data_IF_071343340568
#
_entry.id   IF_071343340568
#
_cell.length_a   1.000
_cell.length_b   1.000
_cell.length_c   1.000
_cell.angle_alpha   90.00
_cell.angle_beta   90.00
_cell.angle_gamma   90.00
#
_symmetry.space_group_name_H-M   'P 1'
#
loop_
_entity.id
_entity.type
_entity.pdbx_description
1 polymer ?
#
# COMPACT_ATOMS: atom_id res chain seq x y z
N UNK A 1 -29.41 -10.63 -59.69
CA UNK A 1 -29.58 -10.09 -58.45
C UNK A 1 -29.13 -10.80 -57.40
N UNK A 2 -28.07 -10.14 -56.42
CA UNK A 2 -26.80 -10.98 -55.52
C UNK A 2 -27.40 -10.21 -54.68
N UNK A 3 -27.65 -10.85 -53.65
CA UNK A 3 -28.03 -10.76 -52.01
C UNK A 3 -27.09 -9.81 -51.48
N UNK A 4 -26.97 -8.82 -50.34
CA UNK A 4 -25.61 -8.27 -49.89
C UNK A 4 -25.04 -9.18 -48.86
N UNK A 5 -23.92 -9.50 -48.89
CA UNK A 5 -23.00 -10.18 -47.97
C UNK A 5 -22.67 -9.09 -46.43
N UNK A 6 -23.17 -8.03 -46.72
CA UNK A 6 -22.80 -6.89 -45.55
C UNK A 6 -23.64 -7.54 -44.24
N UNK A 7 -24.74 -8.47 -43.95
CA UNK A 7 -25.31 -8.66 -42.78
C UNK A 7 -24.33 -9.55 -41.98
N UNK A 8 -23.60 -10.33 -42.48
CA UNK A 8 -22.81 -11.91 -41.51
C UNK A 8 -21.31 -10.69 -41.11
N UNK A 9 -21.02 -9.67 -41.74
CA UNK A 9 -19.65 -9.03 -41.02
C UNK A 9 -20.51 -8.20 -39.52
N UNK A 10 -21.54 -7.15 -40.32
CA UNK A 10 -22.43 -6.68 -38.91
C UNK A 10 -22.76 -7.01 -37.79
N UNK A 11 -22.76 -8.46 -38.33
CA UNK A 11 -23.66 -9.48 -36.89
C UNK A 11 -22.06 -10.33 -36.19
N UNK A 12 -21.13 -10.62 -37.07
CA UNK A 12 -19.97 -10.85 -36.31
C UNK A 12 -19.49 -9.58 -34.90
N UNK A 13 -19.61 -8.59 -35.93
CA UNK A 13 -18.78 -7.61 -35.23
C UNK A 13 -19.55 -6.89 -33.86
N UNK A 14 -20.68 -6.91 -34.15
CA UNK A 14 -21.68 -6.70 -32.90
C UNK A 14 -21.77 -7.78 -32.13
N UNK A 15 -21.42 -8.99 -32.40
CA UNK A 15 -21.05 -10.37 -31.59
C UNK A 15 -19.45 -10.31 -30.67
N UNK A 16 -18.73 -9.49 -31.33
CA UNK A 16 -17.46 -9.49 -30.55
C UNK A 16 -17.61 -8.00 -30.00
N UNK A 17 -17.98 -6.96 -30.31
CA UNK A 17 -18.06 -6.24 -29.24
C UNK A 17 -19.25 -6.51 -28.35
N UNK A 18 -20.46 -7.27 -28.37
CA UNK A 18 -20.84 -7.74 -27.01
C UNK A 18 -20.19 -8.55 -25.92
N UNK A 19 -19.10 -9.52 -27.02
CA UNK A 19 -18.64 -10.47 -25.87
C UNK A 19 -17.55 -9.48 -25.40
N UNK A 20 -16.87 -8.59 -25.78
CA UNK A 20 -15.99 -7.74 -25.31
C UNK A 20 -16.86 -7.10 -24.14
N UNK A 21 -17.73 -6.65 -24.40
CA UNK A 21 -18.47 -5.62 -23.37
C UNK A 21 -18.78 -6.59 -21.89
N UNK A 22 -19.05 -7.63 -22.25
CA UNK A 22 -19.61 -9.22 -21.34
C UNK A 22 -18.11 -9.49 -20.25
N UNK A 23 -16.82 -9.44 -21.16
CA UNK A 23 -16.26 -9.88 -20.77
C UNK A 23 -14.97 -8.83 -19.71
N UNK A 24 -15.58 -7.78 -20.70
CA UNK A 24 -15.22 -6.15 -19.43
C UNK A 24 -15.61 -6.24 -18.31
N UNK A 25 -17.02 -6.10 -18.18
CA UNK A 25 -18.00 -6.11 -17.29
C UNK A 25 -17.89 -7.24 -16.31
N UNK A 26 -17.70 -8.52 -16.76
CA UNK A 26 -17.30 -9.14 -15.60
C UNK A 26 -15.96 -9.15 -14.51
N UNK A 27 -14.93 -8.23 -15.71
CA UNK A 27 -13.62 -8.68 -15.02
C UNK A 27 -13.81 -7.11 -13.88
N UNK A 28 -14.86 -6.05 -14.20
CA UNK A 28 -15.13 -4.94 -13.43
C UNK A 28 -15.44 -5.86 -12.16
N UNK A 29 -16.60 -6.35 -12.59
CA UNK A 29 -17.52 -6.94 -11.14
C UNK A 29 -16.71 -7.98 -10.44
N UNK A 30 -15.76 -8.57 -11.19
CA UNK A 30 -14.96 -9.45 -10.13
C UNK A 30 -13.19 -8.95 -9.65
N UNK A 31 -13.63 -7.46 -9.89
CA UNK A 31 -12.39 -6.44 -9.81
C UNK A 31 -11.86 -6.64 -8.05
N UNK A 32 -12.71 -6.62 -7.21
CA UNK A 32 -12.26 -6.51 -6.06
C UNK A 32 -11.30 -7.82 -5.32
N UNK A 33 -12.14 -8.70 -6.38
CA UNK A 33 -11.70 -10.16 -5.94
C UNK A 33 -9.92 -10.39 -6.46
N UNK A 34 -10.44 -9.80 -7.46
CA UNK A 34 -9.15 -9.99 -8.85
C UNK A 34 -7.45 -9.21 -8.21
N UNK A 35 -8.14 -7.80 -7.97
CA UNK A 35 -7.38 -7.17 -7.56
C UNK A 35 -6.37 -7.59 -6.08
N UNK A 36 -7.25 -7.80 -4.88
CA UNK A 36 -6.93 -8.91 -3.84
C UNK A 36 -6.18 -10.17 -3.78
N UNK A 37 -6.92 -10.57 -4.82
CA UNK A 37 -5.72 -12.14 -5.53
C UNK A 37 -4.28 -11.86 -6.23
N UNK A 38 -4.77 -10.69 -6.67
CA UNK A 38 -2.81 -9.95 -7.95
C UNK A 38 -1.74 -9.35 -6.41
N UNK A 39 -2.56 -9.08 -5.28
CA UNK A 39 -1.83 -8.45 -4.24
C UNK A 39 -1.26 -9.28 -3.62
N UNK A 40 -2.11 -10.28 -3.40
CA UNK A 40 -1.64 -11.48 -2.31
C UNK A 40 -0.39 -12.86 -3.98
N UNK A 41 -1.17 -12.55 -4.47
CA UNK A 41 0.56 -12.86 -5.75
C UNK A 41 1.76 -12.72 -5.47
N UNK A 42 1.38 -11.36 -5.59
CA UNK A 42 2.93 -10.06 -5.54
C UNK A 42 3.34 -10.47 -4.12
N UNK A 43 2.66 -10.56 -3.20
CA UNK A 43 3.24 -10.69 -1.77
C UNK A 43 3.83 -11.91 -1.83
N UNK A 44 2.77 -13.23 -2.07
CA UNK A 44 3.67 -14.66 -2.10
C UNK A 44 4.89 -14.61 -2.61
N UNK A 45 4.73 -14.17 -4.29
CA UNK A 45 6.45 -14.09 -4.81
C UNK A 45 7.85 -13.33 -3.72
N UNK A 46 6.88 -12.12 -3.31
CA UNK A 46 8.57 -11.17 -2.91
C UNK A 46 8.71 -12.00 -1.54
N UNK A 47 7.64 -12.48 -0.64
CA UNK A 47 7.95 -13.50 0.64
C UNK A 47 8.89 -14.79 0.35
N UNK A 48 8.15 -15.25 -0.93
CA UNK A 48 8.71 -16.86 -1.38
C UNK A 48 10.30 -16.97 -0.98
N UNK A 49 11.34 -16.25 -1.48
CA UNK A 49 12.73 -16.39 -0.96
C UNK A 49 13.23 -16.46 0.07
N UNK A 50 12.82 -15.23 1.55
CA UNK A 50 12.35 -16.20 2.65
C UNK A 50 11.72 -17.22 3.23
N UNK A 51 10.73 -17.71 2.10
CA UNK A 51 10.71 -19.05 2.70
C UNK A 51 11.08 -20.50 2.52
N UNK A 52 11.79 -20.01 1.19
CA UNK A 52 12.97 -20.86 0.64
C UNK A 52 14.16 -20.64 1.72
N UNK A 53 14.73 -19.90 2.02
CA UNK A 53 15.83 -19.56 2.90
C UNK A 53 15.17 -20.44 4.28
N UNK A 54 14.14 -20.35 4.80
CA UNK A 54 13.90 -21.01 6.27
C UNK A 54 14.05 -23.10 5.62
N UNK A 55 13.55 -22.88 4.38
CA UNK A 55 13.26 -24.55 3.88
C UNK A 55 14.64 -24.83 4.10
N UNK A 56 15.85 -24.04 3.11
CA UNK A 56 17.12 -24.45 2.97
C UNK A 56 18.03 -25.20 4.71
N UNK A 57 17.66 -24.12 6.03
CA UNK A 57 17.72 -24.01 7.00
C UNK A 57 17.34 -25.70 7.90
N UNK A 58 16.57 -26.48 6.78
CA UNK A 58 15.88 -27.45 7.75
C UNK A 58 14.48 -27.58 7.80
N UNK A 59 13.66 -26.36 7.60
CA UNK A 59 12.28 -25.73 8.24
C UNK A 59 11.59 -26.94 7.53
N UNK A 60 10.33 -27.69 7.89
CA UNK A 60 9.32 -28.14 6.72
C UNK A 60 8.30 -27.00 5.77
N UNK A 61 8.33 -26.75 4.88
CA UNK A 61 7.36 -25.86 4.48
C UNK A 61 6.07 -25.22 5.32
N UNK A 62 5.12 -25.75 5.63
CA UNK A 62 4.45 -25.19 6.09
C UNK A 62 4.94 -24.28 7.23
N UNK A 63 5.50 -24.87 8.31
CA UNK A 63 6.12 -24.04 9.65
C UNK A 63 7.13 -22.89 8.56
N UNK A 64 7.88 -22.99 7.40
CA UNK A 64 8.33 -21.87 7.13
C UNK A 64 7.85 -20.52 6.33
N UNK A 65 6.60 -21.02 5.79
CA UNK A 65 5.57 -19.99 5.36
C UNK A 65 4.70 -19.73 6.62
N UNK A 66 4.47 -20.29 7.79
CA UNK A 66 3.77 -19.34 8.98
C UNK A 66 4.54 -18.70 9.47
N UNK A 67 5.95 -19.02 9.88
CA UNK A 67 7.02 -18.13 10.75
C UNK A 67 7.29 -16.84 9.54
N UNK A 68 7.03 -16.95 8.18
CA UNK A 68 7.68 -15.60 7.65
C UNK A 68 6.13 -15.26 7.34
N UNK A 69 4.85 -15.05 7.48
CA UNK A 69 3.66 -14.72 7.34
C UNK A 69 3.58 -14.06 8.93
N UNK A 70 3.66 -15.28 10.20
CA UNK A 70 3.54 -14.44 11.35
C UNK A 70 4.42 -12.97 11.42
N UNK A 71 5.97 -13.31 11.20
CA UNK A 71 6.71 -12.26 11.31
C UNK A 71 6.25 -11.17 10.13
N UNK A 72 5.78 -11.33 9.11
CA UNK A 72 5.42 -10.45 8.45
C UNK A 72 4.04 -9.56 9.11
N UNK A 73 3.37 -10.36 9.94
CA UNK A 73 1.96 -9.65 10.20
C UNK A 73 2.44 -9.13 11.82
N UNK A 74 3.12 -9.24 12.30
CA UNK A 74 3.73 -8.88 13.83
C UNK A 74 4.31 -7.36 13.40
N UNK A 75 5.39 -7.68 11.95
CA UNK A 75 6.22 -6.53 11.35
C UNK A 75 4.82 -4.75 11.31
N UNK A 76 3.67 -5.51 10.02
CA UNK A 76 2.97 -4.69 10.02
C UNK A 76 1.99 -4.25 10.85
N UNK A 77 1.70 -4.87 11.57
CA UNK A 77 1.08 -4.91 13.11
C UNK A 77 1.50 -3.65 13.91
N UNK A 78 2.77 -3.70 14.20
CA UNK A 78 4.02 -3.19 15.02
C UNK A 78 4.12 -1.88 14.12
N UNK A 79 4.40 -1.68 12.70
CA UNK A 79 4.44 -0.62 12.10
C UNK A 79 3.15 0.37 12.48
N UNK A 80 2.14 0.03 11.96
CA UNK A 80 1.02 0.35 12.02
C UNK A 80 0.12 1.03 13.30
N UNK A 81 0.35 0.09 14.77
CA UNK A 81 0.08 0.37 15.95
C UNK A 81 0.97 1.62 16.36
N UNK A 82 2.63 1.76 15.83
CA UNK A 82 3.71 2.73 16.06
C UNK A 82 2.51 4.13 15.15
N UNK A 83 2.53 4.05 13.80
CA UNK A 83 2.04 5.40 13.19
C UNK A 83 0.59 5.97 14.05
N UNK A 84 -0.41 4.84 14.26
CA UNK A 84 -1.55 4.72 15.16
C UNK A 84 -1.54 5.91 16.21
N UNK A 85 -1.09 5.39 17.43
CA UNK A 85 -0.10 6.16 18.23
C UNK A 85 0.01 7.21 18.10
N UNK A 86 1.64 7.36 17.39
CA UNK A 86 1.80 8.70 16.77
C UNK A 86 0.58 10.12 16.55
N UNK A 87 -0.11 9.26 15.13
CA UNK A 87 -0.94 10.27 14.89
C UNK A 87 -2.14 10.32 15.47
N UNK A 88 -2.26 9.44 17.17
CA UNK A 88 -3.06 10.23 17.97
C UNK A 88 -2.85 11.28 19.03
N UNK A 89 -1.26 11.12 19.04
CA UNK A 89 -0.98 11.99 19.98
C UNK A 89 -0.75 13.38 18.98
N UNK A 90 -0.22 13.40 17.80
CA UNK A 90 -0.25 14.20 16.70
C UNK A 90 -1.74 14.73 17.09
N UNK A 91 -2.83 14.28 17.00
CA UNK A 91 -3.92 15.01 16.57
C UNK A 91 -4.40 15.72 18.28
N UNK A 92 -4.05 14.77 19.53
CA UNK A 92 -4.42 15.53 20.40
C UNK A 92 -3.47 17.00 21.07
N UNK A 93 -2.49 16.76 20.01
CA UNK A 93 -1.63 18.39 20.34
C UNK A 93 -2.19 19.15 19.13
N UNK A 94 -2.44 18.72 18.23
CA UNK A 94 -3.26 19.85 17.04
C UNK A 94 -3.21 21.18 17.40
N UNK A 95 -4.76 21.23 18.97
CA UNK A 95 -5.18 22.64 19.31
C UNK A 95 -4.01 23.41 20.14
N UNK A 96 -3.11 23.12 21.01
CA UNK A 96 -1.48 23.81 21.31
C UNK A 96 -1.01 23.91 19.87
N UNK A 97 -0.52 22.94 18.63
CA UNK A 97 0.01 23.93 17.45
C UNK A 97 -0.61 25.10 17.11
N UNK A 98 -2.08 24.52 17.23
CA UNK A 98 -2.39 26.07 16.20
C UNK A 98 -2.64 27.20 17.73
N UNK A 99 -2.70 27.57 18.38
CA UNK A 99 -1.95 28.46 19.44
C UNK A 99 -1.17 28.36 19.42
N UNK A 100 0.21 27.81 18.98
CA UNK A 100 1.94 28.00 18.96
C UNK A 100 1.88 28.82 18.00
N UNK A 101 1.37 28.17 16.62
CA UNK A 101 1.62 28.73 15.27
C UNK A 101 0.55 30.33 15.36
N UNK A 102 -0.79 30.30 15.63
CA UNK A 102 -0.95 32.08 16.07
C UNK A 102 -0.30 32.68 17.06
N UNK A 103 0.36 32.58 17.50
CA UNK A 103 1.45 33.37 18.28
C UNK A 103 2.15 33.53 17.76
N UNK A 104 3.24 32.91 17.19
CA UNK A 104 4.15 33.11 16.29
C UNK A 104 3.74 33.66 14.60
N UNK A 105 3.17 33.60 14.53
CA UNK A 105 2.30 34.90 13.69
C UNK A 105 2.24 36.52 13.90
N UNK A 106 1.44 36.18 14.90
CA UNK A 106 1.91 37.52 15.71
C UNK A 106 2.73 38.11 15.82
N UNK A 107 3.83 37.52 16.29
CA UNK A 107 4.88 37.69 16.74
C UNK A 107 5.70 38.59 14.99
N UNK A 108 5.74 37.50 14.35
CA UNK A 108 6.10 37.96 12.80
C UNK A 108 5.11 39.59 12.31
N UNK A 109 4.41 39.55 12.45
CA UNK A 109 3.45 40.56 12.01
C UNK A 109 4.04 41.66 12.97
N UNK A 110 4.34 41.85 14.10
CA UNK A 110 4.83 43.25 15.11
C UNK A 110 6.33 42.99 14.31
N UNK A 111 6.90 42.15 14.10
CA UNK A 111 8.22 42.09 13.23
C UNK A 111 8.49 42.85 11.86
N UNK A 112 6.97 42.81 11.27
CA UNK A 112 6.91 43.16 9.50
C UNK A 112 5.62 43.84 9.72
N UNK A 113 5.64 45.59 10.60
CA UNK A 113 4.71 46.23 10.12
C UNK A 113 4.04 46.35 8.61
N UNK A 114 5.13 46.82 7.65
CA UNK A 114 5.18 46.75 6.36
C UNK A 114 4.06 45.95 5.22
N UNK A 115 4.47 44.64 5.84
CA UNK A 115 3.26 43.60 5.68
C UNK A 115 1.89 43.57 6.55
N UNK A 116 1.13 44.66 5.26
CA UNK A 116 -0.49 45.32 5.89
C UNK A 116 -1.17 43.99 5.93
N UNK A 117 -1.05 42.34 6.79
CA UNK A 117 -1.68 41.37 7.07
C UNK A 117 -2.54 41.94 8.01
N UNK A 118 -4.08 42.31 7.95
CA UNK A 118 -4.58 42.49 8.91
C UNK A 118 -5.37 41.29 9.27
N UNK A 119 -4.42 40.03 9.31
CA UNK A 119 -5.09 38.79 10.25
C UNK A 119 -5.63 39.15 11.54
N UNK A 120 -6.89 38.85 11.77
CA UNK A 120 -7.82 38.93 13.12
C UNK A 120 -6.79 37.77 13.73
N UNK A 121 -6.41 37.38 14.70
CA UNK A 121 -6.44 36.05 15.78
C UNK A 121 -7.99 35.47 16.01
N UNK A 122 -8.32 35.80 16.51
CA UNK A 122 -10.26 35.18 16.45
C UNK A 122 -10.63 34.73 15.43
N UNK A 123 -10.41 35.33 14.26
CA UNK A 123 -11.03 34.73 13.20
C UNK A 123 -10.22 33.50 12.64
N UNK A 124 -8.62 33.78 12.94
CA UNK A 124 -8.46 32.55 12.00
C UNK A 124 -8.25 31.28 13.21
N UNK A 125 -8.41 31.34 14.71
CA UNK A 125 -8.98 30.34 15.53
C UNK A 125 -10.14 29.75 15.11
N UNK A 126 -11.11 31.13 14.64
CA UNK A 126 -12.50 30.58 14.45
C UNK A 126 -12.92 30.17 13.38
N UNK A 127 -12.26 30.41 12.34
CA UNK A 127 -11.94 29.25 10.66
C UNK A 127 -11.34 28.20 10.66
N UNK A 128 -10.24 27.82 11.60
CA UNK A 128 -9.45 26.46 11.29
C UNK A 128 -10.36 26.49 12.47
N UNK A 129 -11.80 25.33 11.83
CA UNK A 129 -12.78 24.56 12.22
C UNK A 129 -12.54 23.52 13.14
N UNK A 130 -12.29 23.44 14.09
CA UNK A 130 -11.78 22.20 15.02
C UNK A 130 -12.51 21.25 14.72
N UNK A 131 -13.86 21.24 14.48
CA UNK A 131 -14.86 20.33 13.49
C UNK A 131 -14.02 19.50 12.73
N UNK A 132 -13.60 20.03 11.74
CA UNK A 132 -13.00 20.07 10.39
C UNK A 132 -12.11 19.20 10.51
N UNK A 133 -11.35 19.89 11.15
CA UNK A 133 -9.99 18.76 11.52
C UNK A 133 -9.91 17.63 12.26
N UNK A 134 -10.60 17.68 13.39
CA UNK A 134 -11.53 16.94 14.06
C UNK A 134 -11.41 15.46 13.05
N UNK A 135 -13.03 15.89 12.53
CA UNK A 135 -13.51 15.26 11.25
C UNK A 135 -12.24 14.82 10.93
N UNK A 136 -11.33 14.93 9.64
CA UNK A 136 -10.06 14.30 9.18
C UNK A 136 -9.13 13.72 9.71
N UNK A 137 -9.36 14.07 11.09
CA UNK A 137 -8.47 13.32 12.07
C UNK A 137 -8.84 11.79 12.36
N UNK A 138 -10.38 12.01 12.35
CA UNK A 138 -11.20 10.52 13.03
C UNK A 138 -11.31 9.66 11.66
N UNK A 139 -11.45 9.93 10.54
CA UNK A 139 -11.48 9.40 9.06
C UNK A 139 -10.03 9.19 8.79
N UNK A 140 -9.21 9.61 9.04
CA UNK A 140 -7.51 9.09 9.21
C UNK A 140 -7.09 8.11 9.98
N UNK A 141 -8.26 7.99 11.10
CA UNK A 141 -7.88 7.03 12.39
C UNK A 141 -9.19 5.49 12.00
N UNK A 142 -10.06 6.14 11.51
CA UNK A 142 -10.76 5.03 11.06
C UNK A 142 -10.49 4.46 9.82
N UNK A 143 -9.78 4.73 8.51
CA UNK A 143 -8.59 4.33 7.38
C UNK A 143 -8.05 3.37 8.15
N UNK A 144 -7.12 3.92 9.24
CA UNK A 144 -6.01 2.93 9.83
C UNK A 144 -6.78 1.76 10.43
N UNK A 145 -7.61 2.25 11.05
CA UNK A 145 -8.15 0.78 11.44
C UNK A 145 -8.75 0.03 10.87
N UNK A 146 -9.38 0.03 9.21
CA UNK A 146 -9.64 -0.64 8.42
C UNK A 146 -8.76 -1.46 7.86
N UNK A 147 -7.66 -0.54 7.45
CA UNK A 147 -6.53 -1.01 6.89
C UNK A 147 -5.68 -1.79 7.47
N UNK A 148 -5.57 -2.28 9.34
CA UNK A 148 -5.52 -3.54 10.01
C UNK A 148 -6.75 -5.11 9.75
N UNK A 149 -7.45 -4.34 9.64
CA UNK A 149 -9.13 -5.25 9.46
C UNK A 149 -8.45 -5.77 8.17
N UNK A 150 -8.37 -4.89 7.18
CA UNK A 150 -8.13 -5.62 5.75
C UNK A 150 -6.88 -6.23 5.86
N UNK A 151 -5.29 -6.25 6.57
CA UNK A 151 -4.35 -7.03 7.16
C UNK A 151 -4.79 -8.56 6.91
N UNK A 152 -5.96 -8.91 7.48
CA UNK A 152 -5.55 -10.28 8.03
C UNK A 152 -6.33 -11.56 6.54
N UNK A 153 -7.34 -10.13 6.01
CA UNK A 153 -8.08 -10.76 4.90
C UNK A 153 -6.23 -10.94 4.14
N UNK A 154 -5.44 -9.91 3.58
CA UNK A 154 -4.39 -10.13 2.73
C UNK A 154 -3.45 -11.28 3.38
N UNK A 155 -3.48 -11.41 4.71
CA UNK A 155 -2.75 -12.33 5.56
C UNK A 155 -3.04 -13.47 4.63
N UNK A 156 -4.56 -13.92 5.48
CA UNK A 156 -5.14 -15.49 4.75
C UNK A 156 -4.72 -15.97 3.07
N UNK A 157 -4.83 -14.49 2.39
CA UNK A 157 -5.04 -15.06 0.92
C UNK A 157 -3.58 -15.04 0.58
N UNK A 158 -2.62 -14.68 1.26
CA UNK A 158 -1.04 -14.69 0.75
C UNK A 158 -0.54 -16.42 1.48
N UNK A 159 -1.22 -16.60 2.84
CA UNK A 159 -0.64 -17.96 3.12
C UNK A 159 -1.37 -18.73 2.02
N UNK A 160 -2.96 -18.57 1.45
CA UNK A 160 -3.24 -19.65 0.15
C UNK A 160 -2.04 -19.43 -1.07
N UNK A 161 -1.80 -18.39 -1.18
CA UNK A 161 -0.74 -18.10 -2.32
C UNK A 161 0.39 -19.12 -2.40
N UNK A 162 0.55 -18.82 -1.09
CA UNK A 162 2.03 -19.24 -0.87
C UNK A 162 1.74 -20.95 -0.92
N UNK A 163 1.51 -21.74 -0.74
CA UNK A 163 0.76 -22.79 -0.64
C UNK A 163 0.43 -22.79 -1.96
N UNK A 164 -0.51 -22.71 -3.32
CA UNK A 164 -0.53 -22.78 -4.45
C UNK A 164 0.62 -22.14 -5.37
N UNK A 165 1.65 -21.03 -5.54
CA UNK A 165 2.24 -20.92 -6.13
C UNK A 165 2.93 -22.12 -6.74
N UNK A 166 3.16 -22.95 -6.13
CA UNK A 166 3.83 -24.46 -6.81
C UNK A 166 2.99 -24.96 -7.88
N UNK A 167 1.87 -24.89 -6.84
CA UNK A 167 0.98 -26.18 -8.02
C UNK A 167 0.69 -25.03 -9.22
N UNK A 168 0.78 -23.76 -9.61
CA UNK A 168 0.25 -23.53 -10.50
C UNK A 168 1.29 -23.59 -11.70
N UNK A 169 2.25 -23.68 -11.96
CA UNK A 169 3.34 -23.96 -13.08
C UNK A 169 2.96 -25.88 -13.43
N UNK A 170 2.17 -26.47 -12.48
CA UNK A 170 2.13 -28.04 -12.76
C UNK A 170 0.60 -27.79 -13.63
N UNK A 171 -0.05 -27.15 -13.11
CA UNK A 171 -1.76 -26.76 -13.45
C UNK A 171 -1.54 -26.12 -15.08
N UNK A 172 -0.74 -25.39 -15.14
CA UNK A 172 -0.92 -24.12 -16.30
C UNK A 172 0.33 -25.28 -17.80
N UNK A 173 0.60 -26.52 -16.87
CA UNK A 173 1.39 -27.61 -17.85
C UNK A 173 0.74 -28.76 -18.69
N UNK A 174 -0.96 -28.73 -17.62
CA UNK A 174 -1.76 -29.58 -18.39
C UNK A 174 -2.77 -28.79 -18.99
N UNK A 175 -2.94 -27.14 -18.44
CA UNK A 175 -3.67 -26.18 -19.59
C UNK A 175 -3.12 -25.52 -20.96
N UNK A 176 -1.75 -25.77 -21.49
CA UNK A 176 -0.68 -25.29 -22.06
C UNK A 176 -0.60 -26.13 -23.64
N UNK A 177 -0.13 -26.41 -24.11
CA UNK A 177 0.11 -27.28 -25.06
C UNK A 177 1.65 -27.39 -25.90
N UNK A 178 2.04 -26.03 -25.04
CA UNK A 178 3.86 -25.94 -25.60
C UNK A 178 4.51 -25.36 -23.92
N UNK A 179 4.69 -25.74 -23.08
CA UNK A 179 5.11 -25.21 -21.89
C UNK A 179 6.66 -25.07 -21.59
N UNK A 180 8.02 -24.95 -22.68
CA UNK A 180 9.22 -24.79 -22.35
C UNK A 180 9.20 -23.42 -22.34
N UNK A 181 9.45 -22.80 -23.70
CA UNK A 181 9.48 -21.12 -23.61
C UNK A 181 8.81 -20.20 -22.89
N UNK A 182 7.61 -20.41 -22.09
CA UNK A 182 6.56 -19.07 -21.28
C UNK A 182 7.28 -19.21 -19.93
N UNK A 183 7.90 -20.95 -19.24
CA UNK A 183 8.26 -20.53 -18.34
C UNK A 183 9.55 -19.54 -17.72
N UNK A 184 10.35 -19.71 -18.60
CA UNK A 184 11.31 -19.31 -18.36
C UNK A 184 11.28 -17.90 -18.42
N UNK A 185 10.53 -16.80 -18.88
CA UNK A 185 10.67 -15.62 -18.80
C UNK A 185 10.29 -15.01 -17.78
N UNK A 186 8.94 -15.70 -17.19
CA UNK A 186 8.15 -15.73 -16.07
C UNK A 186 9.12 -16.05 -14.79
N UNK A 187 9.86 -16.76 -15.16
CA UNK A 187 10.73 -17.10 -13.81
C UNK A 187 12.08 -15.73 -13.63
N UNK A 188 12.22 -15.12 -15.04
CA UNK A 188 13.07 -14.25 -14.70
C UNK A 188 12.59 -12.84 -14.97
N UNK A 189 11.34 -12.36 -15.05
CA UNK A 189 10.62 -11.45 -14.48
C UNK A 189 10.63 -11.06 -13.08
N UNK A 190 10.26 -12.40 -12.39
CA UNK A 190 9.70 -12.35 -11.03
C UNK A 190 11.19 -12.68 -10.23
N UNK A 191 12.52 -12.64 -10.42
CA UNK A 191 13.25 -12.65 -10.17
C UNK A 191 13.89 -11.07 -10.16
N UNK A 192 13.47 -10.69 -10.97
CA UNK A 192 14.11 -8.95 -11.39
C UNK A 192 13.32 -8.17 -10.26
N UNK A 193 11.91 -8.32 -10.17
CA UNK A 193 11.04 -7.53 -9.15
C UNK A 193 11.01 -7.79 -7.83
N UNK A 194 11.55 -9.37 -7.43
CA UNK A 194 12.25 -9.47 -6.22
C UNK A 194 13.20 -8.62 -5.84
N UNK A 195 14.40 -8.57 -6.76
CA UNK A 195 15.91 -7.90 -6.67
C UNK A 195 15.23 -6.39 -6.17
N UNK A 196 14.46 -6.02 -6.88
CA UNK A 196 14.64 -4.20 -7.31
C UNK A 196 13.71 -4.23 -5.73
N UNK A 197 12.78 -4.94 -5.39
CA UNK A 197 12.03 -4.73 -4.02
C UNK A 197 13.01 -4.86 -3.11
N UNK A 198 13.96 -5.92 -2.84
CA UNK A 198 14.95 -5.94 -1.81
C UNK A 198 15.93 -4.72 -1.65
N UNK A 199 16.06 -4.56 -2.88
CA UNK A 199 16.95 -3.05 -2.82
C UNK A 199 16.04 -1.95 -2.73
N UNK A 200 14.84 -1.81 -2.69
CA UNK A 200 14.06 -0.81 -2.54
C UNK A 200 13.76 -0.74 -1.01
N UNK A 201 13.56 -1.49 -0.66
CA UNK A 201 13.08 -1.95 0.77
C UNK A 201 13.89 -1.58 1.32
N UNK A 202 15.14 -1.80 1.29
CA UNK A 202 16.69 -1.40 1.65
C UNK A 202 17.07 0.00 1.79
N UNK A 203 16.91 0.64 0.69
CA UNK A 203 17.26 2.10 0.50
C UNK A 203 16.03 2.63 1.19
N UNK A 204 15.04 2.45 1.21
CA UNK A 204 13.68 3.51 2.25
C UNK A 204 14.02 2.70 3.76
N UNK A 205 14.72 1.89 3.88
CA UNK A 205 14.79 1.66 5.17
C UNK A 205 15.91 2.44 6.12
N UNK A 206 17.07 2.80 5.01
CA UNK A 206 18.14 3.71 5.70
C UNK A 206 17.43 5.19 5.56
N UNK A 207 16.86 5.16 4.60
CA UNK A 207 16.27 6.83 4.33
C UNK A 207 15.59 7.03 5.35
N UNK A 208 14.46 6.11 5.94
CA UNK A 208 13.89 6.44 6.96
C UNK A 208 14.03 6.44 8.83
N UNK A 209 15.83 5.60 8.52
CA UNK A 209 16.23 5.23 9.69
C UNK A 209 17.21 6.49 9.92
N UNK A 210 17.77 6.91 8.59
CA UNK A 210 18.63 8.53 8.88
C UNK A 210 17.58 9.82 9.13
N UNK A 211 16.20 9.74 8.45
CA UNK A 211 15.37 10.75 8.77
C UNK A 211 14.68 10.76 10.38
N UNK A 212 14.69 9.74 11.11
CA UNK A 212 14.10 9.31 12.27
C UNK A 212 15.44 9.85 13.17
N UNK A 213 16.65 9.32 12.90
CA UNK A 213 17.65 9.52 13.79
C UNK A 213 17.95 11.10 13.90
N UNK A 214 18.07 11.90 12.91
CA UNK A 214 18.11 13.16 12.35
C UNK A 214 17.49 13.73 13.22
N UNK A 215 15.71 13.91 12.92
CA UNK A 215 14.92 14.17 13.91
C UNK A 215 14.68 14.36 15.16
N UNK A 216 15.24 13.24 15.88
CA UNK A 216 15.26 12.59 17.16
C UNK A 216 16.34 13.86 17.85
N UNK A 217 18.02 13.88 17.08
CA UNK A 217 18.90 14.49 17.27
C UNK A 217 18.10 16.06 17.42
N UNK A 218 17.51 16.74 16.30
CA UNK A 218 17.16 17.85 16.78
C UNK A 218 15.60 18.27 17.49
N UNK A 219 15.76 17.29 18.59
CA UNK A 219 14.55 17.48 19.15
C UNK A 219 12.89 17.25 18.65
N UNK A 220 12.69 17.42 17.59
CA UNK A 220 11.99 17.40 16.79
C UNK A 220 10.64 16.18 17.22
N UNK A 221 9.38 16.91 17.43
CA UNK A 221 8.43 15.99 17.61
C UNK A 221 7.68 14.54 16.73
N UNK A 222 7.26 13.98 16.71
CA UNK A 222 7.10 12.73 15.87
C UNK A 222 8.05 12.31 15.35
N UNK A 223 8.99 12.61 15.67
CA UNK A 223 10.20 12.09 15.00
C UNK A 223 10.24 10.61 13.94
N UNK A 224 9.61 9.37 14.93
CA UNK A 224 9.47 8.33 14.25
C UNK A 224 8.29 8.45 13.38
N UNK A 225 7.44 8.98 12.97
CA UNK A 225 6.09 9.34 12.29
C UNK A 225 6.72 9.95 11.07
N UNK A 226 7.43 10.94 11.38
CA UNK A 226 8.37 11.08 10.09
C UNK A 226 8.92 10.17 9.23
N UNK A 227 10.21 9.39 10.22
CA UNK A 227 10.96 8.23 9.64
C UNK A 227 10.03 7.48 9.10
N UNK A 228 8.98 7.25 9.65
CA UNK A 228 8.11 5.94 8.76
C UNK A 228 7.87 6.56 7.68
N UNK A 229 7.07 7.51 7.51
CA UNK A 229 6.73 8.38 6.35
C UNK A 229 7.55 8.26 5.17
N UNK A 230 8.92 8.53 5.75
CA UNK A 230 10.18 8.53 4.92
C UNK A 230 10.57 7.16 4.22
N UNK A 231 10.52 6.12 5.33
CA UNK A 231 10.29 5.05 4.48
C UNK A 231 9.29 4.57 3.49
N UNK A 232 8.23 5.08 3.48
CA UNK A 232 6.98 4.58 3.37
C UNK A 232 7.15 5.39 1.61
N UNK A 233 7.84 7.06 1.73
CA UNK A 233 7.45 7.47 0.39
C UNK A 233 8.93 7.61 -0.30
N UNK A 234 9.66 6.94 -0.15
CA UNK A 234 11.04 6.38 -0.56
C UNK A 234 10.72 5.44 -1.84
#
# INVERSE_FOLDING_TARGET
MSSPQADKAGLHILLKLAALVIILAGIHAAADILVQLLLALFFAIVLNPLVTWFIRRGVRRPFAITLVVTAMLVMLTALLGVLAASLNDFVAMLPDFNRALTRKILQLQEYLPFLNLHINPERMLRRMDSERLMTWATTLMTQLSGAMASIVLLVMTVIFMLFEVRHLPYKLRFALNNPRLHIAGLHRALKGVTHYLALKTLISLWTGLIVWLGLLAMGVQFALMWGVLAFLLN
#
